data_IF_357645782870
#
_entry.id   IF_357645782870
#
_cell.length_a   1.000
_cell.length_b   1.000
_cell.length_c   1.000
_cell.angle_alpha   90.00
_cell.angle_beta   90.00
_cell.angle_gamma   90.00
#
_symmetry.space_group_name_H-M   'P 1'
#
loop_
_entity.id
_entity.type
_entity.pdbx_description
1 polymer ?
#
# COMPACT_ATOMS: atom_id res chain seq x y z
N UNK A 1 41.36 -16.45 -15.51
CA UNK A 1 39.77 -16.63 -15.67
C UNK A 1 39.17 -15.98 -16.67
N UNK A 2 38.60 -16.86 -17.93
CA UNK A 2 38.39 -16.44 -18.72
C UNK A 2 36.37 -16.85 -18.53
N UNK A 3 35.55 -16.38 -19.02
CA UNK A 3 34.09 -15.74 -19.40
C UNK A 3 33.86 -14.46 -18.29
N UNK A 4 34.15 -14.29 -17.33
CA UNK A 4 33.61 -13.15 -16.43
C UNK A 4 32.81 -12.08 -17.51
N UNK A 5 33.87 -11.99 -18.39
CA UNK A 5 33.43 -10.48 -19.20
C UNK A 5 31.77 -10.43 -20.24
N UNK A 6 30.87 -12.05 -19.54
CA UNK A 6 29.93 -12.24 -19.98
C UNK A 6 29.12 -12.47 -19.32
N UNK A 7 29.35 -11.80 -17.94
CA UNK A 7 28.30 -11.87 -16.80
C UNK A 7 27.98 -10.65 -16.89
N UNK A 8 26.66 -9.63 -17.45
CA UNK A 8 26.21 -8.31 -16.95
C UNK A 8 25.78 -8.66 -15.43
N UNK A 9 25.62 -9.26 -14.87
CA UNK A 9 25.10 -9.05 -13.65
C UNK A 9 24.64 -10.13 -12.93
N UNK A 10 24.95 -9.98 -11.59
CA UNK A 10 24.72 -11.32 -10.73
C UNK A 10 23.65 -11.08 -9.70
N UNK A 11 22.37 -11.22 -9.43
CA UNK A 11 20.86 -11.05 -8.58
C UNK A 11 21.12 -12.45 -7.28
N UNK A 12 20.79 -11.94 -6.37
CA UNK A 12 21.06 -13.10 -5.76
C UNK A 12 19.39 -12.86 -4.94
N UNK A 13 18.28 -14.23 -5.24
CA UNK A 13 16.78 -14.39 -4.97
C UNK A 13 17.03 -15.08 -4.17
N UNK A 14 15.93 -14.84 -2.81
CA UNK A 14 16.09 -15.77 -1.57
C UNK A 14 14.33 -15.18 -1.24
N UNK A 15 14.52 -15.70 0.12
CA UNK A 15 13.34 -15.93 0.47
C UNK A 15 13.23 -14.93 2.12
N UNK A 16 14.03 -13.87 2.09
CA UNK A 16 14.05 -12.94 3.35
C UNK A 16 13.08 -11.83 2.95
N UNK A 17 12.02 -11.63 4.32
CA UNK A 17 11.06 -10.37 3.98
C UNK A 17 11.24 -9.53 3.77
N UNK A 18 10.84 -9.59 2.35
CA UNK A 18 10.89 -8.09 1.53
C UNK A 18 11.22 -6.50 1.94
N UNK A 19 10.05 -6.51 3.41
CA UNK A 19 9.95 -5.88 4.67
C UNK A 19 9.64 -6.07 5.82
N UNK A 20 10.05 -5.68 6.94
CA UNK A 20 9.17 -5.87 8.17
C UNK A 20 8.55 -5.03 8.59
N UNK A 21 7.48 -4.70 8.19
CA UNK A 21 6.72 -3.90 7.76
C UNK A 21 5.20 -3.64 7.84
N UNK A 22 3.75 -4.08 8.09
CA UNK A 22 2.31 -3.88 7.28
C UNK A 22 2.29 -3.23 6.60
N UNK A 23 3.17 -2.19 6.37
CA UNK A 23 2.28 -0.84 4.92
C UNK A 23 3.24 -1.81 3.98
N UNK A 24 3.88 -2.51 3.97
CA UNK A 24 5.05 -2.76 2.45
C UNK A 24 4.33 -3.60 1.94
N UNK A 25 3.69 -3.85 0.75
CA UNK A 25 3.08 -4.50 0.19
C UNK A 25 3.76 -4.82 -1.18
N UNK A 26 3.33 -5.74 -2.27
CA UNK A 26 4.33 -6.13 -3.33
C UNK A 26 4.36 -5.69 -4.26
N UNK A 27 3.06 -3.94 -4.52
CA UNK A 27 3.03 -2.92 -5.02
C UNK A 27 3.62 -2.18 -4.93
N UNK A 28 4.36 -1.94 -4.03
CA UNK A 28 5.28 -0.66 -3.70
C UNK A 28 6.65 -1.24 -4.20
N UNK A 29 7.07 -2.46 -3.74
CA UNK A 29 7.67 -3.15 -3.99
C UNK A 29 8.45 -3.15 -5.84
N UNK A 30 7.26 -3.27 -6.21
CA UNK A 30 7.42 -3.30 -7.72
C UNK A 30 7.12 -1.57 -8.36
N UNK A 31 6.93 -0.42 -7.52
CA UNK A 31 6.98 0.69 -7.60
C UNK A 31 5.34 0.78 -8.88
N UNK A 32 4.51 -0.19 -8.52
CA UNK A 32 3.69 -0.18 -9.41
C UNK A 32 2.27 1.28 -8.95
N UNK A 33 2.38 1.36 -7.71
CA UNK A 33 1.26 1.66 -6.93
C UNK A 33 1.30 3.13 -7.23
N UNK A 34 2.11 4.13 -7.46
CA UNK A 34 2.32 5.24 -8.59
C UNK A 34 1.55 5.41 -9.48
N UNK A 35 1.87 4.73 -10.49
CA UNK A 35 0.47 4.83 -11.27
C UNK A 35 -0.76 4.06 -11.19
N UNK A 36 -1.07 3.32 -10.23
CA UNK A 36 -2.90 3.00 -9.38
C UNK A 36 -3.54 4.16 -9.26
N UNK A 37 -2.60 5.19 -8.68
CA UNK A 37 -2.61 6.70 -7.81
C UNK A 37 -3.36 7.05 -8.81
N UNK A 38 -2.46 7.73 -9.58
CA UNK A 38 -2.90 8.50 -10.75
C UNK A 38 -3.89 7.87 -11.54
N UNK A 39 -4.47 6.53 -11.71
CA UNK A 39 -5.87 6.38 -12.49
C UNK A 39 -6.58 6.53 -11.92
N UNK A 40 -6.70 6.36 -10.21
CA UNK A 40 -7.94 6.75 -9.80
C UNK A 40 -8.24 8.48 -9.62
N UNK A 41 -7.01 9.07 -9.47
CA UNK A 41 -6.83 10.60 -9.09
C UNK A 41 -8.00 11.25 -10.79
N UNK A 42 -7.57 10.35 -11.86
CA UNK A 42 -8.04 11.00 -13.35
C UNK A 42 -9.57 10.16 -13.44
N UNK A 43 -10.61 9.80 -12.23
CA UNK A 43 -11.93 9.19 -12.58
C UNK A 43 -12.37 10.82 -12.18
N UNK A 44 -13.86 10.79 -13.42
CA UNK A 44 -14.35 11.67 -13.12
C UNK A 44 -15.06 12.24 -11.47
N UNK A 45 -15.16 10.97 -10.47
CA UNK A 45 -15.55 11.33 -9.14
C UNK A 45 -14.74 11.96 -8.11
N UNK A 46 -13.31 11.42 -8.53
CA UNK A 46 -12.66 12.28 -7.81
C UNK A 46 -11.94 13.51 -8.39
N UNK A 47 -12.19 13.61 -9.49
CA UNK A 47 -12.03 15.20 -10.24
C UNK A 47 -12.88 16.13 -9.50
N UNK A 48 -14.39 15.53 -9.58
CA UNK A 48 -15.10 16.35 -9.26
C UNK A 48 -15.12 17.27 -7.67
N UNK A 49 -14.26 16.08 -7.39
CA UNK A 49 -14.39 16.20 -5.38
C UNK A 49 -12.54 16.95 -5.11
N UNK A 50 -12.04 16.86 -6.25
CA UNK A 50 -10.55 17.52 -6.15
C UNK A 50 -9.40 16.53 -5.63
N UNK A 51 -9.70 15.50 -5.70
CA UNK A 51 -8.94 14.39 -5.45
C UNK A 51 -8.17 13.79 -6.28
N UNK A 52 -6.46 14.45 -5.52
CA UNK A 52 -5.35 13.95 -6.59
C UNK A 52 -5.08 12.71 -5.66
N UNK A 53 -3.57 12.45 -6.58
CA UNK A 53 -3.12 11.19 -6.46
C UNK A 53 -2.29 10.96 -5.13
N UNK A 54 -2.72 11.91 -3.89
CA UNK A 54 -2.37 11.76 -2.91
C UNK A 54 -3.10 11.05 -2.25
N UNK A 55 -4.47 11.62 -2.48
CA UNK A 55 -5.72 11.06 -1.55
C UNK A 55 -5.72 9.73 -1.71
N UNK A 56 -5.00 8.63 -2.85
CA UNK A 56 -5.21 7.80 -3.07
C UNK A 56 -3.79 6.85 -2.31
N UNK A 57 -3.01 7.32 -1.35
CA UNK A 57 -2.10 7.18 -0.89
C UNK A 57 -2.37 6.77 0.17
N UNK A 58 -2.26 5.03 0.91
CA UNK A 58 -2.48 4.78 2.32
C UNK A 58 -0.87 4.78 3.16
N UNK A 59 -0.20 5.07 3.06
CA UNK A 59 1.29 5.48 3.01
C UNK A 59 1.42 7.00 3.88
N UNK A 60 0.78 7.74 3.39
CA UNK A 60 0.52 9.93 3.64
C UNK A 60 -0.17 10.44 3.13
N UNK A 61 -0.88 9.60 2.04
CA UNK A 61 -2.60 10.19 1.45
C UNK A 61 -3.19 11.13 2.64
N UNK A 62 -3.83 12.32 2.59
CA UNK A 62 -5.22 12.80 3.45
C UNK A 62 -6.34 11.73 3.31
N UNK A 63 -6.70 10.67 2.20
CA UNK A 63 -7.60 10.15 2.08
C UNK A 63 -7.37 8.39 2.85
N UNK A 64 -6.40 8.57 3.67
CA UNK A 64 -5.94 7.17 4.49
C UNK A 64 -7.19 7.41 5.52
N UNK A 65 -7.47 6.20 6.23
CA UNK A 65 -8.10 6.10 7.67
C UNK A 65 -7.06 6.42 8.77
N UNK A 66 -7.30 7.62 9.42
CA UNK A 66 -6.87 8.07 10.59
C UNK A 66 -6.64 7.30 11.41
N UNK A 67 -8.10 6.45 11.83
CA UNK A 67 -7.50 5.65 13.10
C UNK A 67 -6.21 4.34 12.68
N UNK A 68 -6.42 4.03 11.89
CA UNK A 68 -5.41 2.90 11.28
C UNK A 68 -4.17 4.06 10.98
N UNK A 69 -3.84 4.86 10.92
CA UNK A 69 -3.32 5.68 9.72
C UNK A 69 -2.60 5.28 8.25
N UNK A 70 -3.44 4.08 7.67
CA UNK A 70 -3.41 3.66 6.50
C UNK A 70 -3.11 2.32 6.67
N UNK A 71 -2.65 1.20 7.77
CA UNK A 71 -2.09 -0.27 7.83
C UNK A 71 -3.08 -0.51 7.81
N UNK A 72 -4.50 -0.34 7.91
CA UNK A 72 -5.89 -1.89 8.18
C UNK A 72 -5.79 -2.28 9.14
N UNK A 73 -4.58 -2.30 10.19
CA UNK A 73 -5.23 -2.87 11.17
C UNK A 73 -4.25 -2.26 12.26
N UNK A 74 -4.62 -2.74 13.77
CA UNK A 74 -4.39 -2.13 14.68
C UNK A 74 -3.30 -3.12 15.50
N UNK A 75 -2.47 -2.79 16.16
CA UNK A 75 -1.53 -3.81 16.70
C UNK A 75 -1.56 -3.85 18.37
N UNK A 76 -2.13 -4.99 18.62
CA UNK A 76 -2.04 -5.53 20.02
C UNK A 76 -0.56 -5.83 20.75
N UNK A 77 0.13 -5.21 21.74
CA UNK A 77 0.87 -5.75 21.88
C UNK A 77 1.10 -6.89 23.08
N UNK A 78 1.38 -7.95 23.08
CA UNK A 78 1.12 -9.05 23.98
C UNK A 78 2.55 -9.42 24.81
N UNK A 79 2.45 -9.47 25.79
CA UNK A 79 3.51 -9.41 26.91
C UNK A 79 4.44 -10.76 26.97
N UNK A 80 3.56 -11.63 26.60
CA UNK A 80 4.45 -13.34 26.61
C UNK A 80 4.07 -13.83 25.33
N UNK A 81 3.28 -13.59 24.42
CA UNK A 81 2.87 -13.88 23.37
C UNK A 81 3.35 -13.13 21.95
N UNK A 82 3.33 -13.40 20.67
CA UNK A 82 3.30 -12.38 19.54
C UNK A 82 2.40 -11.25 19.43
N UNK A 83 2.75 -10.21 19.16
CA UNK A 83 1.63 -9.56 19.41
C UNK A 83 0.88 -9.83 17.89
N UNK A 84 -0.83 -9.61 18.18
CA UNK A 84 -1.21 -9.53 17.10
C UNK A 84 -2.13 -8.39 16.78
N UNK A 85 -2.13 -8.54 15.50
CA UNK A 85 -3.11 -7.95 14.68
C UNK A 85 -4.44 -8.11 14.02
N UNK A 86 -5.31 -6.91 14.14
CA UNK A 86 -6.81 -6.77 14.59
C UNK A 86 -7.23 -5.89 12.78
N UNK A 87 -8.60 -6.23 12.43
CA UNK A 87 -8.26 -5.67 11.49
C UNK A 87 -8.96 -4.00 12.17
N UNK A 88 -8.64 -2.87 11.12
CA UNK A 88 -9.02 -1.98 11.78
C UNK A 88 -10.26 -1.86 12.05
N UNK A 89 -11.03 -0.91 13.11
CA UNK A 89 -13.12 -1.43 13.42
C UNK A 89 -13.09 0.09 12.23
N UNK A 90 -12.57 1.07 11.72
CA UNK A 90 -13.38 1.81 11.40
C UNK A 90 -13.28 2.08 9.67
N UNK A 91 -12.39 1.61 9.02
CA UNK A 91 -12.35 0.78 7.52
C UNK A 91 -12.15 -0.44 7.27
N UNK A 92 -12.19 -1.31 8.51
CA UNK A 92 -12.39 -3.14 8.14
C UNK A 92 -10.89 -3.53 7.08
N UNK A 93 -9.93 -3.15 7.44
CA UNK A 93 -8.73 -3.35 6.88
C UNK A 93 -8.89 -2.16 5.33
N UNK A 94 -9.73 -1.73 5.04
CA UNK A 94 -9.82 -1.55 3.70
C UNK A 94 -8.32 0.43 3.35
N UNK A 95 -8.23 0.70 4.49
CA UNK A 95 -6.90 1.29 4.67
C UNK A 95 -7.32 2.67 4.63
N UNK A 96 -8.21 3.10 3.44
CA UNK A 96 -9.41 4.57 3.36
C UNK A 96 -10.32 4.92 3.67
N UNK A 97 -10.73 6.21 3.85
CA UNK A 97 -11.78 7.13 4.26
C UNK A 97 -13.20 6.71 3.49
N UNK A 98 -14.17 6.60 3.54
CA UNK A 98 -15.09 6.16 2.77
C UNK A 98 -15.34 7.02 1.65
N UNK A 99 -15.13 8.36 1.78
CA UNK A 99 -14.94 9.34 0.22
C UNK A 99 -14.27 8.82 -0.82
N UNK A 100 -13.01 8.09 -0.21
CA UNK A 100 -12.11 7.51 -1.19
C UNK A 100 -12.77 6.32 -1.98
N UNK A 101 -13.28 5.74 -1.39
CA UNK A 101 -13.31 4.45 -1.24
C UNK A 101 -15.04 4.02 -2.93
N UNK A 102 -15.35 5.41 -2.66
CA UNK A 102 -16.50 5.85 -3.68
C UNK A 102 -15.73 6.23 -5.04
N UNK A 103 -14.62 6.43 -5.12
CA UNK A 103 -13.97 6.80 -6.32
C UNK A 103 -13.78 4.76 -6.97
N UNK A 104 -14.43 4.86 -8.48
CA UNK A 104 -14.36 3.55 -8.88
C UNK A 104 -12.96 3.74 -10.08
N UNK A 105 -12.74 2.26 -10.48
CA UNK A 105 -12.04 2.49 -11.87
C UNK A 105 -12.17 1.26 -12.72
N UNK A 106 -13.33 1.43 -13.80
CA UNK A 106 -14.08 0.77 -14.80
C UNK A 106 -14.99 -0.08 -13.83
N UNK A 107 -16.02 0.89 -12.89
CA UNK A 107 -17.17 0.28 -11.89
C UNK A 107 -17.04 -0.69 -11.07
N UNK A 108 -15.46 -0.97 -11.17
CA UNK A 108 -14.91 -1.84 -10.31
C UNK A 108 -14.43 -1.11 -8.52
#
# INVERSE_FOLDING_TARGET
>A
MIGAHRIDEVVMVDQAPLARTPRSTPILYLGLYDRVRELFAAQPEAMSQGLTASAFSFNSGSGRCERCSGTGHEKIEMQFLSDLYVPCAECEGRRFQPHVLKVRLHDK
#
